data_IF_917667461160
#
_entry.id   IF_917667461160
#
_cell.length_a   1.000
_cell.length_b   1.000
_cell.length_c   1.000
_cell.angle_alpha   90.00
_cell.angle_beta   90.00
_cell.angle_gamma   90.00
#
_symmetry.space_group_name_H-M   'P 1'
#
loop_
_entity.id
_entity.type
_entity.pdbx_description
1 polymer ?
#
# COMPACT_ATOMS: atom_id res chain seq x y z
N UNK A 1 -48.44 -30.19 16.99
CA UNK A 1 -47.50 -30.20 17.19
C UNK A 1 -46.79 -30.49 16.82
N UNK A 2 -46.94 -31.89 15.29
CA UNK A 2 -45.84 -32.16 15.03
C UNK A 2 -45.16 -31.55 13.73
N UNK A 3 -45.70 -30.13 12.75
CA UNK A 3 -45.56 -29.58 12.26
C UNK A 3 -43.97 -29.07 12.10
N UNK A 4 -43.85 -28.39 13.67
CA UNK A 4 -42.45 -27.75 13.76
C UNK A 4 -41.24 -28.46 14.10
N UNK A 5 -41.65 -30.01 14.52
CA UNK A 5 -40.33 -30.87 15.03
C UNK A 5 -39.91 -31.47 13.40
N UNK A 6 -40.93 -31.65 12.45
CA UNK A 6 -40.64 -32.12 11.35
C UNK A 6 -39.55 -31.19 10.44
N UNK A 7 -39.85 -29.39 10.89
CA UNK A 7 -38.93 -28.50 10.17
C UNK A 7 -37.79 -28.69 10.29
N UNK A 8 -37.30 -28.90 11.55
CA UNK A 8 -36.18 -29.08 12.07
C UNK A 8 -35.19 -30.09 11.58
N UNK A 9 -36.12 -31.21 11.12
CA UNK A 9 -35.64 -32.25 10.84
C UNK A 9 -35.73 -32.31 9.22
N UNK A 10 -35.71 -31.11 8.36
CA UNK A 10 -35.34 -31.05 6.62
C UNK A 10 -34.33 -30.17 7.19
N UNK A 11 -33.59 -29.48 7.96
CA UNK A 11 -32.65 -28.63 7.93
C UNK A 11 -31.15 -28.95 7.39
N UNK A 12 -31.12 -28.51 6.59
CA UNK A 12 -29.28 -29.30 6.11
C UNK A 12 -28.37 -28.37 6.31
N UNK A 13 -27.64 -28.78 6.33
CA UNK A 13 -26.07 -27.86 7.03
C UNK A 13 -24.72 -27.65 5.84
N UNK A 14 -24.22 -26.89 5.42
CA UNK A 14 -22.95 -26.99 4.78
C UNK A 14 -21.72 -27.76 5.04
N UNK A 15 -21.04 -27.33 4.33
CA UNK A 15 -19.76 -28.20 4.77
C UNK A 15 -19.18 -27.33 5.23
N UNK A 16 -19.28 -26.23 5.03
CA UNK A 16 -18.58 -24.63 5.80
C UNK A 16 -19.12 -24.50 7.32
N UNK A 17 -20.28 -24.85 7.69
CA UNK A 17 -20.81 -24.73 8.74
C UNK A 17 -20.27 -26.20 9.92
N UNK A 18 -20.32 -27.10 8.95
CA UNK A 18 -19.70 -28.18 9.46
C UNK A 18 -18.04 -28.28 9.77
N UNK A 19 -17.62 -27.58 9.38
CA UNK A 19 -16.17 -26.71 10.05
C UNK A 19 -15.96 -26.30 10.85
N UNK A 20 -16.95 -25.71 11.86
CA UNK A 20 -16.73 -24.87 12.90
C UNK A 20 -17.10 -26.50 14.32
N UNK A 21 -17.34 -27.01 13.74
CA UNK A 21 -17.71 -28.00 14.84
C UNK A 21 -16.31 -29.15 14.48
N UNK A 22 -16.25 -29.78 12.98
CA UNK A 22 -14.77 -30.40 12.71
C UNK A 22 -13.13 -30.05 13.26
N UNK A 23 -12.95 -28.76 12.58
CA UNK A 23 -11.66 -28.36 12.78
C UNK A 23 -11.34 -28.35 14.14
N UNK A 24 -10.31 -28.18 14.56
CA UNK A 24 -10.08 -28.74 16.01
C UNK A 24 -9.66 -26.98 16.71
N UNK A 25 -9.27 -25.80 16.07
CA UNK A 25 -9.28 -24.50 16.48
C UNK A 25 -10.45 -24.00 16.41
N UNK A 26 -11.71 -24.11 15.14
CA UNK A 26 -13.08 -23.97 15.50
C UNK A 26 -13.73 -24.12 16.37
N UNK A 27 -13.87 -25.55 16.93
CA UNK A 27 -14.40 -26.67 17.75
C UNK A 27 -14.17 -25.91 18.95
N UNK A 28 -12.86 -25.38 19.35
CA UNK A 28 -12.86 -24.71 20.97
C UNK A 28 -13.59 -23.87 21.31
N UNK A 29 -14.09 -22.48 20.09
CA UNK A 29 -14.23 -21.71 20.07
C UNK A 29 -16.37 -21.76 19.93
N UNK A 30 -16.40 -22.65 18.96
CA UNK A 30 -17.56 -23.15 19.16
C UNK A 30 -18.40 -23.77 20.42
N UNK A 31 -17.87 -24.54 21.17
CA UNK A 31 -17.76 -25.06 22.45
C UNK A 31 -17.62 -24.07 23.67
N UNK A 32 -16.70 -23.44 23.62
CA UNK A 32 -16.94 -21.79 24.31
C UNK A 32 -18.24 -21.21 24.55
N UNK A 33 -18.88 -20.58 23.11
CA UNK A 33 -19.84 -19.97 23.26
C UNK A 33 -20.81 -20.72 23.61
N UNK A 34 -20.93 -22.10 23.52
CA UNK A 34 -22.10 -23.40 23.62
C UNK A 34 -22.18 -22.86 25.28
N UNK A 35 -21.44 -23.02 26.14
CA UNK A 35 -20.90 -23.20 27.25
C UNK A 35 -21.61 -21.46 27.97
N UNK A 36 -21.43 -20.93 27.38
CA UNK A 36 -21.06 -19.18 27.66
C UNK A 36 -22.17 -17.81 26.35
N UNK A 37 -23.44 -18.60 27.04
CA UNK A 37 -24.35 -17.71 26.05
C UNK A 37 -24.25 -16.11 26.08
N UNK A 38 -23.75 -15.83 27.53
CA UNK A 38 -23.70 -13.89 27.55
C UNK A 38 -22.22 -13.60 26.82
N UNK A 39 -21.43 -14.59 26.55
CA UNK A 39 -20.01 -14.53 26.02
C UNK A 39 -20.33 -14.29 24.62
N UNK A 40 -20.71 -15.13 24.01
CA UNK A 40 -21.30 -15.32 22.63
C UNK A 40 -21.93 -14.18 21.95
N UNK A 41 -22.82 -13.54 22.98
CA UNK A 41 -23.96 -12.24 22.64
C UNK A 41 -23.18 -11.28 22.57
N UNK A 42 -22.14 -10.80 23.47
CA UNK A 42 -21.34 -9.43 23.35
C UNK A 42 -19.80 -9.98 22.26
N UNK A 43 -19.22 -10.99 22.22
CA UNK A 43 -18.56 -11.37 20.95
C UNK A 43 -19.14 -10.91 19.65
N UNK A 44 -20.72 -11.31 19.23
CA UNK A 44 -21.26 -11.04 18.29
C UNK A 44 -21.10 -9.56 17.94
N UNK A 45 -21.87 -8.96 19.44
CA UNK A 45 -22.14 -7.79 19.04
C UNK A 45 -21.05 -6.82 18.27
N UNK A 46 -19.76 -7.43 19.25
CA UNK A 46 -18.28 -6.63 18.89
C UNK A 46 -17.99 -7.03 17.38
N UNK A 47 -18.52 -8.34 17.17
CA UNK A 47 -18.20 -8.79 15.85
C UNK A 47 -19.03 -7.77 14.74
N UNK A 48 -20.10 -8.20 15.12
CA UNK A 48 -21.07 -7.46 14.05
C UNK A 48 -20.73 -5.65 14.02
N UNK A 49 -20.22 -4.94 15.08
CA UNK A 49 -20.06 -3.38 15.21
C UNK A 49 -18.48 -3.54 13.80
N UNK A 50 -17.59 -4.25 14.26
CA UNK A 50 -16.32 -4.43 13.02
C UNK A 50 -16.88 -4.99 11.67
N UNK A 51 -17.97 -5.15 11.69
CA UNK A 51 -18.33 -5.25 9.90
C UNK A 51 -18.46 -4.83 9.02
N UNK A 52 -19.91 -3.87 10.06
CA UNK A 52 -20.38 -2.68 9.85
C UNK A 52 -19.76 -1.33 9.79
N UNK A 53 -18.40 -1.46 10.34
CA UNK A 53 -17.74 -0.09 10.26
C UNK A 53 -16.20 -0.18 10.10
N UNK A 54 -15.96 -1.06 9.78
CA UNK A 54 -14.91 -1.51 9.13
C UNK A 54 -14.03 -0.57 7.89
N UNK A 55 -15.44 -0.56 6.88
CA UNK A 55 -15.51 0.50 5.50
C UNK A 55 -15.08 2.29 6.34
N UNK A 56 -15.49 2.57 7.71
CA UNK A 56 -15.54 3.99 7.45
C UNK A 56 -13.44 4.29 8.30
N UNK A 57 -12.98 3.31 8.18
CA UNK A 57 -11.43 3.33 8.62
C UNK A 57 -11.24 4.04 10.17
N UNK A 58 -10.09 4.81 10.45
CA UNK A 58 -9.79 5.61 11.24
C UNK A 58 -10.96 5.78 12.48
N UNK A 59 -10.99 5.96 13.40
CA UNK A 59 -12.20 6.44 14.35
C UNK A 59 -12.23 7.88 14.40
N UNK A 60 -10.74 8.84 14.32
CA UNK A 60 -10.47 10.00 13.15
C UNK A 60 -11.87 10.32 12.10
N UNK A 61 -12.32 9.98 11.26
CA UNK A 61 -13.17 10.01 10.38
C UNK A 61 -14.53 9.49 10.44
N UNK A 62 -15.23 9.27 11.76
CA UNK A 62 -16.19 9.10 12.54
C UNK A 62 -16.71 10.66 12.76
N UNK A 63 -18.30 11.06 12.03
CA UNK A 63 -18.36 12.25 12.64
C UNK A 63 -19.98 12.05 12.85
N UNK A 64 -20.22 13.01 14.03
CA UNK A 64 -21.57 13.23 14.79
C UNK A 64 -21.73 13.21 16.42
N UNK A 65 -21.87 13.30 17.25
CA UNK A 65 -21.81 13.16 18.31
C UNK A 65 -21.64 11.76 19.24
N UNK A 66 -22.40 10.37 18.54
CA UNK A 66 -22.36 9.26 19.32
C UNK A 66 -21.41 8.89 18.77
N UNK A 67 -19.85 8.42 18.94
CA UNK A 67 -18.98 8.40 18.25
C UNK A 67 -18.78 7.85 19.62
N UNK A 68 -18.30 5.89 19.36
CA UNK A 68 -17.66 5.06 20.24
C UNK A 68 -16.43 5.82 21.17
N UNK A 69 -16.15 5.65 22.16
CA UNK A 69 -15.47 6.32 22.93
C UNK A 69 -13.96 5.12 23.18
N UNK A 70 -14.49 4.11 22.50
CA UNK A 70 -13.53 2.89 23.16
C UNK A 70 -12.80 2.75 21.59
N UNK A 71 -11.39 2.77 21.69
CA UNK A 71 -10.88 3.11 20.30
C UNK A 71 -10.39 1.76 20.14
N UNK A 72 -10.81 0.67 18.58
CA UNK A 72 -10.16 -0.46 18.79
C UNK A 72 -8.98 -1.04 18.16
N UNK A 73 -8.32 -1.64 18.11
CA UNK A 73 -7.21 -2.00 17.18
C UNK A 73 -7.15 -2.14 15.91
N UNK A 74 -8.14 -2.56 15.53
CA UNK A 74 -8.61 -3.20 14.04
C UNK A 74 -9.11 -2.08 13.36
N UNK A 75 -9.44 -0.73 13.82
CA UNK A 75 -9.71 1.02 13.33
C UNK A 75 -8.10 1.57 12.79
N UNK A 76 -7.27 0.86 13.30
CA UNK A 76 -5.96 1.70 12.37
C UNK A 76 -5.70 2.69 13.23
N UNK A 77 -5.74 2.73 14.16
CA UNK A 77 -5.69 3.55 15.50
C UNK A 77 -3.78 4.29 15.44
N UNK A 78 -4.28 5.85 14.81
CA UNK A 78 -3.27 7.00 15.19
C UNK A 78 -2.94 8.08 16.13
N UNK A 79 -2.34 8.69 16.59
CA UNK A 79 -2.14 9.89 18.18
C UNK A 79 -2.90 10.99 16.83
N UNK A 80 -3.64 12.05 17.96
CA UNK A 80 -4.12 13.15 17.37
C UNK A 80 -3.34 13.89 16.64
N UNK A 81 -3.44 14.91 16.20
CA UNK A 81 -2.66 15.88 15.91
C UNK A 81 -2.53 17.03 17.20
N UNK A 82 -1.36 17.18 17.24
CA UNK A 82 -1.46 18.19 19.21
C UNK A 82 -0.03 19.14 18.68
N UNK A 83 -0.37 19.31 17.30
CA UNK A 83 1.21 20.65 17.05
C UNK A 83 0.25 21.50 16.11
N UNK A 84 1.08 22.74 15.40
CA UNK A 84 0.77 23.27 14.70
C UNK A 84 1.31 22.93 13.14
N UNK A 85 0.48 22.44 12.32
CA UNK A 85 0.76 21.89 10.98
C UNK A 85 1.76 22.91 10.03
N UNK A 86 2.58 22.16 9.33
CA UNK A 86 3.46 22.89 8.48
C UNK A 86 2.92 23.64 7.29
N UNK A 87 3.39 24.79 6.64
CA UNK A 87 2.68 25.59 6.04
C UNK A 87 3.31 25.36 4.31
N UNK A 88 3.12 26.21 3.71
CA UNK A 88 3.65 25.69 1.78
C UNK A 88 5.32 26.28 2.23
N UNK A 89 5.62 27.28 2.92
CA UNK A 89 6.96 27.32 2.84
C UNK A 89 7.81 26.33 3.70
N UNK A 90 7.18 25.90 4.66
CA UNK A 90 7.81 24.84 5.26
C UNK A 90 8.15 23.66 4.36
N UNK A 91 6.88 22.98 3.50
CA UNK A 91 7.03 21.99 2.71
C UNK A 91 7.89 22.68 1.28
N UNK A 92 8.26 23.43 0.63
CA UNK A 92 9.20 24.28 0.13
C UNK A 92 11.09 24.14 0.47
N UNK A 93 10.95 24.19 1.51
CA UNK A 93 12.41 24.29 2.28
C UNK A 93 11.90 22.57 2.18
N UNK A 94 11.14 21.84 2.80
CA UNK A 94 11.87 20.30 3.82
C UNK A 94 11.88 19.95 1.82
N UNK A 95 11.28 19.71 1.28
CA UNK A 95 11.54 19.41 -0.26
C UNK A 95 12.84 19.45 -0.92
N UNK A 96 13.53 20.67 -0.74
CA UNK A 96 14.52 20.99 -1.22
C UNK A 96 15.76 20.02 -0.13
N UNK A 97 15.72 20.29 1.32
CA UNK A 97 16.64 19.35 2.45
C UNK A 97 16.42 17.94 2.02
N UNK A 98 15.30 17.59 1.61
CA UNK A 98 15.50 15.86 1.37
C UNK A 98 15.86 15.76 -0.16
N UNK A 99 15.99 16.19 -1.24
CA UNK A 99 16.51 16.11 -2.23
C UNK A 99 18.07 16.05 -2.01
N UNK A 100 18.72 16.91 -1.29
CA UNK A 100 19.70 17.19 -0.55
C UNK A 100 20.19 16.15 0.27
N UNK A 101 19.43 15.04 0.22
CA UNK A 101 20.11 14.41 0.81
C UNK A 101 20.87 13.05 0.53
N UNK A 102 21.23 13.25 -0.80
CA UNK A 102 21.94 12.33 -1.53
C UNK A 102 21.33 11.11 -2.28
N UNK A 103 20.13 10.96 -1.75
CA UNK A 103 18.96 10.04 -2.46
C UNK A 103 18.60 10.03 -3.48
N UNK A 104 18.60 8.51 -3.92
CA UNK A 104 18.43 8.72 -6.00
C UNK A 104 16.44 9.18 -5.72
N UNK A 105 16.03 9.70 -7.23
CA UNK A 105 14.55 9.67 -7.36
C UNK A 105 14.03 8.15 -6.75
N UNK A 106 14.81 6.67 -7.32
CA UNK A 106 14.10 5.57 -7.25
C UNK A 106 14.14 5.27 -5.85
N UNK A 107 14.83 5.82 -5.10
CA UNK A 107 14.84 5.41 -3.76
C UNK A 107 14.00 5.93 -2.95
N UNK A 108 13.37 7.14 -3.14
CA UNK A 108 12.30 8.17 -2.66
C UNK A 108 10.88 7.47 -2.89
N UNK A 109 10.85 7.55 -4.46
CA UNK A 109 9.69 6.99 -4.77
C UNK A 109 9.53 5.45 -4.15
N UNK A 110 10.45 4.26 -4.44
CA UNK A 110 10.01 3.29 -4.26
C UNK A 110 9.25 3.74 -2.59
N UNK A 111 9.85 4.07 -1.76
CA UNK A 111 9.69 4.13 0.09
C UNK A 111 8.01 4.68 0.01
N UNK A 112 7.70 6.08 -0.82
CA UNK A 112 6.50 6.45 -0.59
C UNK A 112 5.31 5.35 -1.86
N UNK A 113 5.76 4.52 -2.73
CA UNK A 113 4.79 3.52 -3.23
C UNK A 113 4.90 2.70 -2.10
N UNK A 114 5.58 2.15 -1.55
CA UNK A 114 5.73 0.56 -0.60
C UNK A 114 4.34 1.27 0.90
N UNK A 115 4.77 2.61 1.40
CA UNK A 115 3.83 3.21 2.72
C UNK A 115 2.76 3.62 1.95
N UNK A 116 2.07 3.90 0.61
CA UNK A 116 1.07 4.50 0.48
C UNK A 116 0.00 2.66 -0.55
N UNK A 117 0.83 2.14 -1.08
CA UNK A 117 0.19 0.81 -1.70
C UNK A 117 -0.39 -0.04 -0.91
N UNK A 118 -0.29 -0.26 0.80
CA UNK A 118 -0.75 -1.26 1.45
C UNK A 118 -2.63 -0.81 1.41
N UNK A 119 -2.57 0.39 1.19
CA UNK A 119 -4.24 0.86 0.82
C UNK A 119 -4.88 0.53 0.34
N UNK A 120 -6.31 -0.09 1.05
CA UNK A 120 -7.34 -0.95 0.44
C UNK A 120 -8.53 0.14 0.72
N UNK A 121 -9.19 0.50 -0.46
CA UNK A 121 -10.16 1.33 -0.76
C UNK A 121 -11.77 0.54 -0.22
N UNK A 122 -11.75 -0.80 0.28
CA UNK A 122 -12.54 -1.25 0.34
C UNK A 122 -12.93 -1.35 1.81
N UNK A 123 -12.00 -1.29 2.69
CA UNK A 123 -12.10 -1.18 4.04
C UNK A 123 -11.49 -0.19 4.85
N UNK A 124 -10.47 0.76 4.12
CA UNK A 124 -10.01 1.65 4.65
C UNK A 124 -8.69 1.54 5.23
N UNK A 125 -8.28 0.61 5.47
CA UNK A 125 -7.25 -0.10 5.94
C UNK A 125 -5.68 0.45 5.31
N UNK A 126 -4.73 0.12 5.91
CA UNK A 126 -3.57 0.52 5.27
C UNK A 126 -3.12 1.58 4.89
N UNK A 127 -2.41 2.06 4.30
CA UNK A 127 -2.06 3.84 3.68
C UNK A 127 -0.85 4.38 4.17
N UNK A 128 -0.45 5.46 3.74
CA UNK A 128 1.02 6.00 4.13
C UNK A 128 0.65 6.76 6.00
N UNK A 129 -0.60 7.15 5.81
CA UNK A 129 -0.50 7.78 7.75
C UNK A 129 -0.35 6.52 8.73
N UNK A 130 0.09 6.97 10.05
CA UNK A 130 0.39 6.29 10.67
C UNK A 130 1.99 5.81 10.46
N UNK A 131 2.73 6.15 9.15
CA UNK A 131 4.10 5.26 8.36
C UNK A 131 4.56 4.20 9.50
N UNK A 132 3.62 3.14 9.58
CA UNK A 132 3.44 1.73 9.88
C UNK A 132 4.36 1.07 8.95
N UNK A 133 5.14 1.47 8.11
CA UNK A 133 5.93 0.79 6.97
C UNK A 133 7.61 0.93 8.01
N UNK A 134 7.67 1.66 8.55
CA UNK A 134 8.99 2.01 9.87
C UNK A 134 8.75 0.34 10.73
N UNK A 135 7.37 0.08 10.96
CA UNK A 135 7.08 -0.95 12.28
C UNK A 135 6.63 -2.42 11.82
N UNK A 136 7.24 -3.47 12.93
CA UNK A 136 6.86 -4.68 11.79
C UNK A 136 5.46 -4.56 11.75
N UNK A 137 5.22 -5.21 11.05
CA UNK A 137 5.61 -6.41 10.23
C UNK A 137 6.33 -5.91 8.82
N UNK A 138 5.62 -4.40 8.76
CA UNK A 138 5.89 -3.94 7.33
C UNK A 138 7.21 -3.82 6.58
N UNK A 139 8.19 -3.09 8.04
CA UNK A 139 9.78 -2.95 7.32
C UNK A 139 10.63 -4.26 7.28
N UNK A 140 10.12 -5.42 7.14
CA UNK A 140 10.74 -6.43 7.34
C UNK A 140 10.43 -7.54 6.08
N UNK A 141 9.10 -6.44 4.96
CA UNK A 141 8.44 -7.61 4.34
C UNK A 141 9.32 -7.20 2.83
N UNK A 142 10.03 -8.36 2.36
CA UNK A 142 10.29 -8.26 0.97
C UNK A 142 10.35 -7.56 -0.19
N UNK A 143 9.20 -7.52 -0.47
CA UNK A 143 8.58 -6.60 -1.20
C UNK A 143 9.14 -4.60 -1.01
N UNK A 144 9.32 -4.32 0.06
CA UNK A 144 9.72 -3.03 0.22
C UNK A 144 11.17 -2.96 0.32
N UNK A 145 11.91 -4.02 0.27
CA UNK A 145 13.25 -3.55 0.26
C UNK A 145 14.26 -3.38 1.76
N UNK A 146 14.28 -4.08 2.29
CA UNK A 146 14.27 -3.63 4.08
C UNK A 146 15.37 -3.16 4.16
N UNK A 147 16.60 -3.44 3.37
CA UNK A 147 17.58 -2.37 3.19
C UNK A 147 17.81 -0.86 2.60
N UNK A 148 17.11 -0.83 1.34
CA UNK A 148 17.05 0.71 0.72
C UNK A 148 16.12 0.78 1.74
N UNK A 149 14.57 0.50 2.41
CA UNK A 149 13.89 0.79 3.10
C UNK A 149 14.50 1.56 4.63
N UNK A 150 15.67 1.05 5.09
CA UNK A 150 16.04 1.92 6.86
C UNK A 150 17.12 2.63 5.96
N UNK A 151 17.67 2.74 4.96
CA UNK A 151 18.88 4.25 4.52
C UNK A 151 17.87 5.02 4.26
N UNK A 152 16.57 5.07 3.95
CA UNK A 152 15.74 5.86 3.59
C UNK A 152 15.02 6.42 4.59
N UNK A 153 14.63 5.96 5.64
CA UNK A 153 14.12 5.95 7.03
C UNK A 153 14.85 6.63 7.49
N UNK A 154 15.88 6.28 7.90
CA UNK A 154 17.19 6.83 8.85
C UNK A 154 17.13 8.34 8.18
N UNK A 155 17.66 8.58 6.96
CA UNK A 155 18.05 9.95 6.21
C UNK A 155 16.22 10.68 6.52
N UNK A 156 15.16 10.73 6.90
CA UNK A 156 14.20 10.70 6.76
C UNK A 156 13.60 11.50 8.31
N UNK A 157 14.56 10.71 8.86
CA UNK A 157 13.88 10.71 10.30
C UNK A 157 15.10 11.39 10.81
N UNK A 158 16.27 11.75 10.39
CA UNK A 158 17.18 13.13 10.62
C UNK A 158 16.54 14.23 10.16
N UNK A 159 16.16 14.54 8.82
CA UNK A 159 15.18 15.75 8.52
C UNK A 159 13.82 16.12 9.75
N UNK A 160 13.79 14.99 9.83
CA UNK A 160 12.31 14.92 10.91
C UNK A 160 12.73 15.70 12.18
N UNK A 161 13.76 15.15 12.57
CA UNK A 161 13.98 15.82 13.96
C UNK A 161 15.02 16.67 13.87
N UNK A 162 15.79 17.33 12.96
CA UNK A 162 16.18 18.45 12.95
C UNK A 162 15.13 19.94 12.12
N UNK A 163 13.96 19.45 11.57
CA UNK A 163 12.78 20.20 11.60
C UNK A 163 12.20 20.60 13.01
N UNK A 164 11.82 19.76 13.63
CA UNK A 164 10.93 19.38 14.77
C UNK A 164 11.80 20.46 16.24
N UNK A 165 12.65 20.30 15.57
CA UNK A 165 14.13 20.63 17.22
C UNK A 165 13.62 22.38 16.99
N UNK A 166 13.63 23.15 15.70
CA UNK A 166 13.95 24.33 15.17
C UNK A 166 12.69 25.03 14.70
N UNK A 167 12.09 24.40 14.08
CA UNK A 167 10.53 25.55 14.09
C UNK A 167 9.63 26.05 15.16
N UNK A 168 10.10 25.84 16.13
CA UNK A 168 9.04 26.07 17.32
C UNK A 168 7.37 25.46 18.07
N UNK A 169 6.69 25.64 17.68
CA UNK A 169 5.07 24.89 17.62
C UNK A 169 5.11 24.14 16.54
N UNK A 170 5.79 24.40 15.31
CA UNK A 170 5.33 23.74 14.29
C UNK A 170 6.46 22.05 14.27
N UNK A 171 5.33 21.17 13.78
CA UNK A 171 6.24 19.82 13.60
C UNK A 171 5.65 19.01 12.46
N UNK A 172 6.21 18.18 11.98
CA UNK A 172 6.27 17.16 10.60
C UNK A 172 6.12 15.72 11.40
N UNK A 173 5.22 14.77 11.05
CA UNK A 173 5.21 13.03 11.21
C UNK A 173 6.35 12.66 10.03
N UNK A 174 7.12 11.54 10.66
CA UNK A 174 7.72 10.93 9.56
C UNK A 174 6.74 10.50 8.34
N UNK A 175 5.18 10.24 8.45
CA UNK A 175 4.77 9.63 7.55
C UNK A 175 4.45 10.77 6.53
N UNK A 176 4.30 12.36 6.97
CA UNK A 176 4.37 13.28 6.14
C UNK A 176 5.16 13.49 5.41
N UNK A 177 6.57 13.14 5.82
CA UNK A 177 8.05 13.32 5.12
C UNK A 177 8.12 11.97 3.99
N UNK A 178 8.00 10.64 4.17
CA UNK A 178 7.51 9.92 3.28
C UNK A 178 6.78 10.59 1.97
N UNK A 179 5.65 10.95 2.50
CA UNK A 179 4.74 11.11 1.01
C UNK A 179 5.34 12.27 0.36
N UNK A 180 5.96 13.44 0.98
CA UNK A 180 6.26 14.61 0.34
C UNK A 180 7.72 14.18 -0.09
N UNK A 181 8.81 13.02 0.02
CA UNK A 181 9.75 13.06 -0.45
C UNK A 181 9.42 11.98 -2.04
N UNK A 182 8.17 11.71 -1.76
CA UNK A 182 8.07 11.21 -3.36
C UNK A 182 7.36 11.98 -3.82
N UNK A 183 6.80 12.77 -3.59
CA UNK A 183 6.19 14.20 -4.27
C UNK A 183 7.59 14.93 -4.70
N UNK A 184 8.35 15.30 -4.31
CA UNK A 184 9.43 16.03 -4.39
C UNK A 184 10.45 15.10 -5.07
N UNK A 185 10.56 13.80 -5.33
CA UNK A 185 11.34 13.19 -5.90
C UNK A 185 10.65 13.15 -7.72
N UNK A 186 9.31 12.87 -7.78
CA UNK A 186 8.11 12.98 -8.95
C UNK A 186 8.58 14.46 -9.38
N UNK A 187 8.42 15.23 -8.68
CA UNK A 187 8.57 16.88 -9.34
C UNK A 187 9.82 17.17 -9.98
N UNK A 188 10.81 16.30 -9.17
CA UNK A 188 12.71 17.00 -9.78
C UNK A 188 12.56 15.79 -10.97
N UNK A 189 11.70 14.56 -11.14
CA UNK A 189 12.26 13.70 -12.33
C UNK A 189 11.87 14.23 -13.44
N UNK A 190 10.47 14.95 -12.85
CA UNK A 190 9.48 15.97 -14.18
C UNK A 190 10.38 17.29 -14.87
N UNK A 191 10.85 17.79 -13.93
CA UNK A 191 11.79 18.73 -13.73
C UNK A 191 12.78 18.74 -14.93
N UNK A 192 13.59 17.44 -14.48
CA UNK A 192 15.34 16.76 -14.85
C UNK A 192 14.86 16.25 -16.29
N UNK A 193 13.20 15.57 -16.81
CA UNK A 193 12.61 15.59 -18.07
C UNK A 193 12.27 17.06 -18.79
N UNK A 194 12.19 18.12 -18.60
CA UNK A 194 11.95 19.06 -19.29
C UNK A 194 10.72 19.81 -18.42
N UNK A 195 9.78 19.31 -17.60
CA UNK A 195 8.32 19.73 -17.16
C UNK A 195 8.45 19.92 -16.12
N UNK A 196 8.07 21.07 -16.04
CA UNK A 196 7.47 21.84 -14.76
C UNK A 196 6.31 21.43 -14.42
N UNK A 197 6.15 20.61 -13.36
CA UNK A 197 4.83 20.30 -12.40
C UNK A 197 4.77 20.31 -10.68
N UNK A 198 3.80 20.47 -10.46
CA UNK A 198 3.46 20.30 -9.07
C UNK A 198 2.81 19.24 -8.44
N UNK A 199 3.18 18.41 -7.88
CA UNK A 199 2.22 17.41 -6.93
C UNK A 199 1.54 18.15 -5.51
N UNK A 200 0.58 18.31 -5.83
CA UNK A 200 -0.01 18.60 -4.76
C UNK A 200 -0.10 17.66 -3.42
N UNK A 201 0.50 18.60 -2.09
CA UNK A 201 0.75 17.55 -0.91
C UNK A 201 0.21 18.40 0.33
N UNK A 202 -0.82 17.71 1.34
CA UNK A 202 -1.26 18.36 2.63
C UNK A 202 -1.42 17.43 3.72
N UNK A 203 -0.39 18.26 4.72
CA UNK A 203 -0.34 17.40 5.81
C UNK A 203 -0.80 17.46 6.66
N UNK A 204 -0.62 16.57 7.58
CA UNK A 204 -1.33 16.20 8.62
C UNK A 204 -1.93 14.49 9.31
N UNK A 205 -0.71 13.85 8.35
CA UNK A 205 -0.18 12.58 9.02
C UNK A 205 0.35 12.65 10.25
N UNK A 206 0.28 11.57 11.25
CA UNK A 206 1.24 11.23 12.53
C UNK A 206 1.32 9.90 12.13
N UNK A 207 2.19 10.06 13.27
CA UNK A 207 3.54 8.67 13.61
C UNK A 207 2.58 7.55 14.56
N UNK A 208 2.22 6.42 14.10
CA UNK A 208 1.74 5.49 15.11
C UNK A 208 2.53 4.59 15.75
N UNK A 209 2.34 4.06 17.13
CA UNK A 209 3.13 3.15 17.92
C UNK A 209 3.14 1.87 17.27
N UNK A 210 3.72 1.12 18.13
CA UNK A 210 3.43 -0.23 17.98
C UNK A 210 2.31 -0.91 18.44
N UNK A 211 2.21 -0.39 19.66
CA UNK A 211 0.59 -0.30 20.31
C UNK A 211 -0.69 -0.44 19.59
N UNK A 212 -0.52 0.72 18.76
CA UNK A 212 -1.47 0.89 17.91
C UNK A 212 -1.50 0.25 16.23
N UNK A 213 -0.67 -0.52 16.16
CA UNK A 213 -0.23 -1.20 15.04
C UNK A 213 -0.76 -2.86 15.28
N UNK A 214 -2.01 -3.40 14.48
CA UNK A 214 -2.66 -4.63 14.59
C UNK A 214 -1.81 -5.35 13.59
N UNK A 215 -0.55 -6.15 14.60
CA UNK A 215 0.30 -6.32 13.39
C UNK A 215 -0.20 -7.91 12.86
N UNK A 216 -1.08 -8.71 13.37
CA UNK A 216 -1.94 -9.92 12.79
C UNK A 216 -2.41 -9.59 11.78
N UNK A 217 -2.96 -8.36 12.02
CA UNK A 217 -4.38 -7.73 10.83
C UNK A 217 -3.36 -7.74 9.57
N UNK A 218 -2.32 -6.78 9.76
CA UNK A 218 -1.49 -6.29 8.52
C UNK A 218 -0.43 -7.39 7.94
N UNK A 219 -0.83 -8.72 8.23
CA UNK A 219 -0.13 -10.10 7.63
C UNK A 219 -1.08 -9.68 6.29
N UNK A 220 -2.03 -9.73 6.71
CA UNK A 220 -3.23 -9.85 5.72
C UNK A 220 -3.32 -8.99 4.28
N UNK A 221 -1.79 -7.59 4.35
CA UNK A 221 -2.00 -6.48 3.68
C UNK A 221 -0.77 -6.69 3.03
N UNK A 222 0.27 -7.55 3.12
CA UNK A 222 1.39 -8.18 2.51
C UNK A 222 1.26 -8.19 1.56
N UNK A 223 2.11 -7.36 0.56
CA UNK A 223 1.44 -7.75 -1.03
C UNK A 223 2.72 -9.26 -1.75
N UNK A 224 1.24 -10.01 -1.79
CA UNK A 224 1.96 -11.17 -2.59
C UNK A 224 2.61 -11.21 -3.66
N UNK A 225 1.59 -10.01 -4.65
CA UNK A 225 2.46 -9.49 -5.89
C UNK A 225 2.46 -7.61 -6.11
N UNK A 226 2.69 -7.22 -6.79
CA UNK A 226 2.88 -6.15 -6.83
C UNK A 226 2.68 -5.73 -8.36
N UNK A 227 2.42 -5.55 -9.70
CA UNK A 227 2.17 -5.52 -10.57
C UNK A 227 3.52 -3.56 -11.24
N UNK A 228 3.06 -2.64 -10.34
CA UNK A 228 3.87 -1.34 -10.02
C UNK A 228 5.29 -1.26 -10.17
N UNK A 229 5.19 -2.64 -9.27
CA UNK A 229 6.95 -2.56 -8.81
C UNK A 229 7.85 -3.83 -9.90
N UNK A 230 6.64 -4.61 -10.28
CA UNK A 230 7.06 -5.81 -11.08
C UNK A 230 7.77 -7.14 -10.21
N UNK A 231 6.68 -6.91 -8.65
CA UNK A 231 6.99 -7.90 -7.59
C UNK A 231 5.93 -9.40 -7.92
N UNK A 232 6.64 -10.15 -7.49
CA UNK A 232 5.54 -11.68 -7.34
C UNK A 232 6.61 -12.52 -6.55
N UNK A 233 6.18 -12.99 -5.36
CA UNK A 233 6.55 -13.84 -4.25
C UNK A 233 6.34 -15.31 -4.45
N UNK A 234 5.71 -15.59 -5.64
CA UNK A 234 5.62 -16.80 -5.68
C UNK A 234 5.05 -17.05 -7.29
N UNK A 235 4.55 -18.43 -8.08
CA UNK A 235 3.76 -18.40 -8.99
C UNK A 235 2.50 -18.39 -8.27
N UNK A 236 1.58 -17.76 -9.18
CA UNK A 236 0.00 -17.75 -8.97
C UNK A 236 -0.48 -18.33 -10.34
N UNK A 237 -1.59 -19.30 -9.77
CA UNK A 237 -2.67 -19.67 -10.97
C UNK A 237 -3.15 -18.51 -11.60
N UNK A 238 -3.55 -17.37 -10.61
CA UNK A 238 -3.86 -16.25 -11.26
C UNK A 238 -3.21 -15.57 -12.30
N UNK A 239 -3.64 -14.88 -13.53
CA UNK A 239 -2.62 -14.41 -14.11
C UNK A 239 -1.59 -13.01 -13.68
N UNK A 240 -1.06 -12.36 -14.02
CA UNK A 240 -0.36 -10.84 -13.74
C UNK A 240 -0.89 -10.08 -13.98
N UNK A 241 -1.31 -9.72 -14.81
CA UNK A 241 -2.27 -8.69 -15.42
C UNK A 241 -3.87 -8.84 -14.59
N UNK A 242 -4.82 -9.84 -13.96
CA UNK A 242 -5.68 -10.14 -13.21
C UNK A 242 -5.25 -9.08 -11.95
N UNK A 243 -4.15 -9.70 -11.05
CA UNK A 243 -3.61 -9.26 -10.09
C UNK A 243 -3.44 -7.82 -10.15
N UNK A 244 -2.41 -7.27 -11.17
CA UNK A 244 -2.46 -6.13 -10.92
C UNK A 244 -3.78 -4.66 -11.33
N UNK A 245 -4.73 -5.74 -11.80
CA UNK A 245 -6.16 -5.16 -12.11
C UNK A 245 -6.31 -4.98 -10.55
N UNK A 246 -6.58 -5.77 -9.72
CA UNK A 246 -7.23 -6.22 -8.21
C UNK A 246 -6.36 -5.21 -8.15
N UNK A 247 -5.49 -5.41 -7.54
CA UNK A 247 -4.70 -3.95 -6.89
C UNK A 247 -5.06 -2.41 -7.11
N UNK A 248 -5.34 -2.49 -8.55
CA UNK A 248 -5.19 -1.35 -8.76
C UNK A 248 -6.93 -0.81 -8.37
N UNK A 249 -7.81 -1.43 -7.95
CA UNK A 249 -9.11 -1.52 -7.41
C UNK A 249 -9.08 -1.66 -6.35
N UNK A 250 -8.41 -2.41 -5.24
CA UNK A 250 -7.97 -1.88 -4.16
C UNK A 250 -7.47 -0.59 -3.54
N UNK A 251 -6.93 0.23 -4.87
CA UNK A 251 -5.87 1.32 -4.39
C UNK A 251 -7.05 2.11 -4.87
N UNK A 252 -8.34 2.05 -5.11
CA UNK A 252 -9.27 3.03 -6.31
C UNK A 252 -8.65 3.30 -7.05
N UNK A 253 -7.88 3.04 -8.13
CA UNK A 253 -7.49 3.70 -9.79
C UNK A 253 -8.05 3.47 -10.55
N UNK A 254 -8.49 4.34 -11.42
CA UNK A 254 -9.03 4.12 -12.68
C UNK A 254 -7.50 3.36 -13.44
N UNK A 255 -8.52 3.01 -15.07
CA UNK A 255 -7.47 2.88 -15.68
C UNK A 255 -6.54 3.19 -16.20
N UNK A 256 -6.80 4.59 -16.73
CA UNK A 256 -5.91 6.09 -17.06
C UNK A 256 -4.99 6.19 -15.80
N UNK A 257 -5.24 6.18 -14.88
CA UNK A 257 -4.49 5.85 -13.32
C UNK A 257 -3.45 4.82 -13.30
N UNK A 258 -4.04 3.55 -13.22
CA UNK A 258 -3.27 2.38 -13.38
C UNK A 258 -2.24 2.66 -14.42
N UNK A 259 -2.28 2.55 -15.55
CA UNK A 259 -1.71 3.16 -16.55
C UNK A 259 -0.65 4.02 -16.56
N UNK A 260 -0.95 5.29 -15.87
CA UNK A 260 0.44 5.99 -16.38
C UNK A 260 1.15 5.67 -14.68
N UNK A 261 0.68 5.04 -13.59
CA UNK A 261 1.57 5.04 -12.35
C UNK A 261 2.49 4.06 -13.06
N UNK A 262 1.98 2.47 -13.41
CA UNK A 262 2.90 1.65 -14.03
C UNK A 262 3.94 2.41 -15.33
N UNK A 263 3.43 3.36 -15.90
CA UNK A 263 4.28 3.63 -16.99
C UNK A 263 5.46 4.67 -16.19
N UNK A 264 4.94 5.00 -15.37
CA UNK A 264 5.75 6.33 -14.73
C UNK A 264 6.52 5.41 -13.66
N UNK A 265 6.32 4.81 -12.89
CA UNK A 265 7.00 4.16 -12.49
C UNK A 265 8.05 3.30 -13.01
N UNK A 266 7.97 2.76 -14.64
CA UNK A 266 8.78 2.00 -15.20
C UNK A 266 10.02 3.31 -15.64
N UNK A 267 9.83 4.32 -15.69
CA UNK A 267 10.55 5.80 -16.43
C UNK A 267 11.88 5.82 -15.36
N UNK A 268 11.03 6.03 -13.71
CA UNK A 268 11.73 6.01 -12.67
C UNK A 268 12.36 4.78 -12.24
N UNK A 269 12.59 3.81 -12.81
CA UNK A 269 13.19 2.71 -12.55
C UNK A 269 13.06 1.93 -10.88
N UNK A 270 11.66 2.08 -10.41
CA UNK A 270 11.71 1.89 -9.43
C UNK A 270 10.87 0.14 -8.87
N UNK A 271 11.80 -0.70 -9.90
CA UNK A 271 11.19 -1.68 -10.07
C UNK A 271 11.82 -2.57 -8.76
N UNK A 272 11.41 -3.28 -8.29
CA UNK A 272 11.49 -4.40 -7.02
C UNK A 272 13.02 -4.88 -7.67
N UNK A 273 13.95 -4.80 -6.91
CA UNK A 273 15.47 -5.70 -6.64
C UNK A 273 16.17 -4.95 -7.74
N UNK A 274 16.13 -3.85 -7.89
CA UNK A 274 16.15 -2.78 -9.68
C UNK A 274 16.41 -3.61 -10.54
N UNK A 275 15.16 -4.50 -11.24
CA UNK A 275 14.95 -5.33 -12.10
C UNK A 275 14.87 -4.28 -13.33
N UNK A 276 15.48 -4.46 -14.25
CA UNK A 276 15.17 -3.35 -15.27
C UNK A 276 13.61 -3.77 -16.73
N UNK A 277 13.07 -4.64 -16.03
CA UNK A 277 12.20 -5.48 -17.14
C UNK A 277 11.01 -4.29 -17.49
N UNK A 278 10.57 -4.07 -18.65
CA UNK A 278 10.01 -3.05 -18.63
C UNK A 278 10.34 -0.94 -18.70
N UNK A 279 11.61 -1.30 -18.25
CA UNK A 279 12.69 -0.21 -18.21
C UNK A 279 12.51 0.51 -19.63
N UNK A 280 11.85 0.94 -20.22
CA UNK A 280 11.64 1.52 -21.36
C UNK A 280 11.94 2.45 -21.82
N UNK A 281 13.34 3.16 -21.43
CA UNK A 281 13.63 3.94 -21.56
C UNK A 281 15.38 4.49 -21.06
N UNK A 282 16.17 5.42 -22.14
CA UNK A 282 17.65 5.43 -21.99
C UNK A 282 18.29 6.46 -20.84
N UNK A 283 16.94 7.24 -20.34
CA UNK A 283 16.92 7.98 -19.43
C UNK A 283 16.21 7.27 -17.75
N UNK A 284 16.96 6.42 -17.15
CA UNK A 284 16.12 5.93 -16.12
C UNK A 284 16.41 7.09 -14.76
N UNK A 285 15.20 6.85 -13.98
CA UNK A 285 15.10 8.39 -13.04
C UNK A 285 14.54 9.21 -13.47
N UNK A 286 14.01 9.75 -14.78
CA UNK A 286 13.36 10.81 -15.70
C UNK A 286 12.07 10.65 -15.92
N UNK A 287 10.78 11.55 -15.01
CA UNK A 287 9.92 11.41 -15.59
C UNK A 287 9.09 11.38 -17.41
N UNK A 288 9.78 10.93 -17.58
CA UNK A 288 9.40 10.85 -19.53
C UNK A 288 8.22 10.06 -20.39
N UNK A 289 8.33 10.30 -21.26
CA UNK A 289 7.34 9.56 -21.80
C UNK A 289 7.46 7.90 -22.99
N UNK A 290 8.71 8.14 -22.60
CA UNK A 290 9.63 6.95 -23.32
C UNK A 290 8.96 5.68 -23.00
N UNK A 291 8.65 5.15 -21.81
CA UNK A 291 8.35 4.55 -21.64
C UNK A 291 6.71 3.95 -23.06
N UNK A 292 6.12 4.47 -22.97
CA UNK A 292 4.65 4.73 -23.74
C UNK A 292 5.08 4.74 -25.47
N UNK A 293 6.29 5.36 -25.63
CA UNK A 293 6.65 5.65 -27.20
C UNK A 293 6.96 4.30 -27.61
N UNK A 294 7.96 3.72 -26.47
CA UNK A 294 8.64 2.22 -26.62
C UNK A 294 7.80 1.16 -26.77
N UNK A 295 6.67 1.07 -25.95
CA UNK A 295 5.80 -0.05 -25.76
C UNK A 295 4.85 -0.01 -26.75
N UNK A 296 4.16 1.08 -27.30
CA UNK A 296 3.30 1.11 -28.41
C UNK A 296 4.52 1.32 -30.28
N UNK A 297 5.46 1.15 -29.56
CA UNK A 297 6.47 1.18 -31.37
C UNK A 297 6.17 -0.20 -32.57
N UNK A 298 5.14 0.18 -33.06
CA UNK A 298 5.34 -0.76 -34.34
C UNK A 298 6.39 -1.34 -35.03
N UNK A 299 7.02 -0.81 -34.74
CA UNK A 299 8.69 -1.40 -35.58
C UNK A 299 9.39 -2.47 -34.21
N UNK A 300 8.43 -2.56 -33.14
CA UNK A 300 9.25 -3.81 -32.24
C UNK A 300 7.80 -4.93 -32.32
N UNK A 301 8.06 -6.07 -32.24
CA UNK A 301 7.79 -6.93 -31.93
C UNK A 301 8.11 -8.26 -30.69
N UNK A 302 6.80 -8.25 -30.08
CA UNK A 302 7.34 -8.79 -28.43
C UNK A 302 6.47 -10.02 -28.76
N UNK A 303 7.80 -10.89 -28.04
CA UNK A 303 7.63 -12.53 -28.34
C UNK A 303 8.08 -12.85 -26.59
N UNK A 304 6.98 -13.77 -26.39
CA UNK A 304 7.37 -14.42 -24.74
C UNK A 304 8.34 -15.42 -25.19
N UNK A 305 9.35 -15.11 -23.62
CA UNK A 305 10.50 -15.99 -23.51
C UNK A 305 10.46 -17.21 -23.15
N UNK A 306 9.52 -17.87 -22.47
CA UNK A 306 9.13 -19.17 -22.38
C UNK A 306 7.71 -19.88 -22.04
N UNK A 307 7.13 -20.54 -21.81
CA UNK A 307 5.45 -21.49 -22.00
C UNK A 307 4.86 -20.67 -20.45
N UNK A 308 5.56 -19.46 -20.08
CA UNK A 308 4.93 -19.11 -18.72
C UNK A 308 4.44 -18.11 -19.49
N UNK A 309 4.90 -17.77 -19.93
CA UNK A 309 4.30 -16.00 -20.73
C UNK A 309 4.61 -14.54 -20.24
N UNK A 310 5.27 -14.84 -18.93
CA UNK A 310 5.58 -14.16 -18.29
C UNK A 310 6.70 -13.37 -18.05
N UNK A 311 7.31 -13.55 -19.09
CA UNK A 311 8.84 -12.20 -19.88
C UNK A 311 8.99 -12.09 -20.91
N UNK A 312 8.93 -11.19 -21.57
CA UNK A 312 8.92 -11.20 -22.97
C UNK A 312 9.86 -10.46 -23.74
N UNK A 313 10.28 -10.88 -25.02
CA UNK A 313 11.93 -9.88 -25.59
C UNK A 313 11.13 -8.93 -26.65
N UNK A 314 11.34 -7.47 -26.89
CA UNK A 314 11.11 -6.86 -27.77
C UNK A 314 12.40 -6.89 -28.79
N UNK A 315 11.49 -7.51 -29.87
CA UNK A 315 12.85 -7.17 -31.05
C UNK A 315 12.40 -6.65 -32.13
N UNK A 316 13.75 -5.82 -33.12
CA UNK A 316 13.60 -5.36 -34.10
C UNK A 316 12.44 -5.76 -35.15
N UNK A 317 11.44 -5.37 -35.58
CA UNK A 317 10.41 -5.94 -36.82
C UNK A 317 11.50 -6.41 -38.24
N UNK A 318 11.80 -5.93 -38.37
CA UNK A 318 12.99 -5.77 -39.64
C UNK A 318 14.27 -6.25 -39.61
N UNK A 319 15.00 -6.42 -38.42
CA UNK A 319 16.28 -7.37 -38.45
C UNK A 319 16.37 -8.13 -37.79
N UNK A 320 15.13 -8.48 -36.95
CA UNK A 320 15.66 -9.81 -35.42
C UNK A 320 16.15 -8.67 -34.19
N UNK A 321 17.21 -8.13 -34.43
CA UNK A 321 17.84 -7.58 -33.67
C UNK A 321 17.20 -7.41 -32.04
N UNK A 322 17.63 -7.63 -31.12
CA UNK A 322 16.80 -7.45 -29.93
C UNK A 322 17.36 -6.18 -29.44
N UNK A 323 16.14 -5.59 -29.12
CA UNK A 323 15.97 -3.88 -28.62
C UNK A 323 15.46 -4.17 -26.95
N UNK A 324 14.48 -4.64 -26.47
CA UNK A 324 14.21 -4.74 -25.26
C UNK A 324 13.95 -6.26 -24.53
#
# INVERSE_FOLDING_TARGET
SSAASDVYKRQTMLTTDLSLREDPAYAKISKRFHENPEEFADAFARAWFKLTHRDMGPIARYVGSDVPSEELIWQDPIPAVDHELIDMSDVAALKAKILDLGLSVSELVSVAWASASTFRGSDMRGGANGSRIRLAPQKYWECNNPTQLTKVLDALEGVQKSFNAGSGAKQVSLADLIVLAGSAAIEKAAKDAGSDIEVPFTPGRTDATVEQTDVESFAALEPEADGFRNYAKTRYTVSAEEMLVDKAHLLTLTAPEMTVLVGGLRALNTNFDGSEHGVFTDRPGELTNDFFSNLIDMGTTWKATSHAENLFEGRDRKTGELKW
#
